data_IF_477696202544
#
_entry.id   IF_477696202544
#
_cell.length_a   1.000
_cell.length_b   1.000
_cell.length_c   1.000
_cell.angle_alpha   90.00
_cell.angle_beta   90.00
_cell.angle_gamma   90.00
#
_symmetry.space_group_name_H-M   'P 1'
#
loop_
_entity.id
_entity.type
_entity.pdbx_description
1 polymer ?
#
# COMPACT_ATOMS: atom_id res chain seq x y z
N UNK A 1 -16.55 5.87 -6.23
CA UNK A 1 -15.74 7.35 -6.54
C UNK A 1 -14.80 7.85 -5.18
N UNK A 2 -15.41 7.82 -4.08
CA UNK A 2 -14.81 8.04 -2.69
C UNK A 2 -13.10 7.28 -2.59
N UNK A 3 -12.96 5.94 -3.11
CA UNK A 3 -11.90 5.60 -2.74
C UNK A 3 -10.66 5.42 -3.74
N UNK A 4 -11.29 6.14 -4.87
CA UNK A 4 -10.32 6.40 -5.81
C UNK A 4 -9.54 7.97 -5.69
N UNK A 5 -10.21 8.83 -4.90
CA UNK A 5 -9.84 10.40 -4.13
C UNK A 5 -8.95 10.20 -2.92
N UNK A 6 -9.02 8.93 -2.03
CA UNK A 6 -8.92 8.70 -1.22
C UNK A 6 -7.25 8.40 -1.52
N UNK A 7 -6.99 7.13 -2.54
CA UNK A 7 -6.07 7.09 -3.16
C UNK A 7 -5.21 7.73 -3.90
N UNK A 8 -5.59 8.48 -4.38
CA UNK A 8 -4.94 9.82 -5.00
C UNK A 8 -4.49 10.97 -3.48
N UNK A 9 -5.05 11.27 -2.96
CA UNK A 9 -4.41 11.96 -1.89
C UNK A 9 -3.73 11.19 -0.86
N UNK A 10 -3.71 9.95 -0.82
CA UNK A 10 -2.73 9.53 -0.33
C UNK A 10 -1.02 9.27 -1.23
N UNK A 11 -1.56 9.22 -1.80
CA UNK A 11 -0.42 9.12 -3.05
C UNK A 11 0.60 10.95 -2.79
N UNK A 12 -0.52 11.74 -3.07
CA UNK A 12 -0.05 12.83 -2.61
C UNK A 12 0.61 13.31 -1.71
N UNK A 13 -0.02 12.48 -0.49
CA UNK A 13 0.78 12.68 0.98
C UNK A 13 2.03 12.08 0.74
N UNK A 14 2.17 10.97 0.10
CA UNK A 14 3.62 9.88 -0.02
C UNK A 14 4.59 10.91 -0.69
N UNK A 15 4.31 11.53 -2.27
CA UNK A 15 5.04 12.05 -2.64
C UNK A 15 5.68 13.73 -1.53
N UNK A 16 5.25 14.16 -0.79
CA UNK A 16 5.31 15.43 -0.25
C UNK A 16 6.19 15.04 0.75
N UNK A 17 5.39 14.17 1.59
CA UNK A 17 6.73 13.35 2.65
C UNK A 17 8.09 12.92 1.84
N UNK A 18 8.00 12.36 0.57
CA UNK A 18 9.16 11.40 0.20
C UNK A 18 10.25 12.69 -0.21
N UNK A 19 9.82 13.72 -0.91
CA UNK A 19 10.10 14.82 -1.54
C UNK A 19 11.77 15.23 -1.71
N UNK A 20 11.94 15.05 -0.23
CA UNK A 20 13.27 15.47 0.58
C UNK A 20 14.36 15.14 0.04
N UNK A 21 14.28 13.62 0.79
CA UNK A 21 14.99 13.05 0.89
C UNK A 21 15.38 11.34 0.13
N UNK A 22 13.92 11.40 -0.32
CA UNK A 22 13.65 9.89 -0.90
C UNK A 22 13.03 10.31 -2.14
N UNK A 23 13.83 11.23 -3.83
CA UNK A 23 13.38 11.43 -5.14
C UNK A 23 13.07 9.69 -5.66
N UNK A 24 13.27 8.94 -5.33
CA UNK A 24 12.65 7.94 -6.13
C UNK A 24 11.00 7.81 -5.73
N UNK A 25 10.88 7.79 -4.82
CA UNK A 25 9.63 7.28 -4.13
C UNK A 25 8.47 8.56 -4.29
N UNK A 26 8.99 9.99 -4.53
CA UNK A 26 8.11 11.04 -4.62
C UNK A 26 8.12 10.56 -6.33
N UNK A 27 8.54 10.52 -7.24
CA UNK A 27 8.52 10.42 -8.31
C UNK A 27 7.84 9.24 -9.52
N UNK A 28 8.04 8.26 -8.18
CA UNK A 28 6.88 7.24 -8.44
C UNK A 28 5.56 7.47 -7.97
N UNK A 29 5.55 8.15 -6.82
CA UNK A 29 3.99 8.54 -6.71
C UNK A 29 3.48 9.45 -7.14
N UNK A 30 4.18 10.11 -7.93
CA UNK A 30 3.34 11.01 -9.18
C UNK A 30 3.34 10.53 -10.13
N UNK A 31 4.05 9.27 -10.72
CA UNK A 31 3.34 8.82 -11.52
C UNK A 31 2.52 7.89 -11.55
N UNK A 32 2.32 7.33 -10.40
CA UNK A 32 1.45 6.55 -10.02
C UNK A 32 -0.10 7.31 -9.76
N UNK A 33 -0.23 8.60 -9.60
CA UNK A 33 -1.17 9.63 -9.59
C UNK A 33 -1.64 9.82 -10.79
N UNK A 34 -0.46 9.88 -11.86
CA UNK A 34 -1.13 9.70 -13.25
C UNK A 34 -2.06 8.64 -13.76
N UNK A 35 -1.45 7.58 -13.33
CA UNK A 35 -1.93 6.12 -13.71
C UNK A 35 -3.17 5.88 -12.88
N UNK A 36 -3.07 6.30 -12.05
CA UNK A 36 -4.34 6.02 -11.25
C UNK A 36 -5.92 6.75 -12.03
N UNK A 37 -5.33 7.94 -12.96
CA UNK A 37 -6.71 8.66 -13.09
C UNK A 37 -7.10 8.13 -14.43
N UNK A 38 -6.44 6.84 -14.43
CA UNK A 38 -6.84 6.07 -16.38
C UNK A 38 -7.10 5.44 -15.59
N UNK A 39 -7.53 4.61 -14.73
CA UNK A 39 -8.24 3.87 -14.04
C UNK A 39 -9.45 3.81 -13.29
N UNK A 40 -10.88 3.38 -13.76
CA UNK A 40 -11.96 3.38 -13.51
C UNK A 40 -12.22 2.47 -12.26
N UNK A 41 -11.86 1.32 -11.40
CA UNK A 41 -12.56 0.33 -10.96
C UNK A 41 -10.82 0.13 -9.90
N UNK A 42 -11.76 -0.57 -8.62
CA UNK A 42 -10.49 -1.12 -7.63
C UNK A 42 -9.87 -2.13 -8.16
N UNK A 43 -10.79 -3.29 -9.52
CA UNK A 43 -10.46 -4.21 -10.59
C UNK A 43 -9.43 -4.43 -11.31
N UNK A 44 -9.32 -2.79 -12.00
CA UNK A 44 -8.19 -2.59 -12.66
C UNK A 44 -6.61 -1.92 -11.93
N UNK A 45 -7.27 -1.60 -10.66
CA UNK A 45 -6.24 -1.49 -9.54
C UNK A 45 -4.92 -3.01 -9.46
N UNK A 46 -6.35 -3.95 -9.13
CA UNK A 46 -5.45 -5.77 -8.91
C UNK A 46 -5.02 -5.72 -9.79
N UNK A 47 -5.09 -5.38 -11.07
CA UNK A 47 -4.41 -5.91 -12.16
C UNK A 47 -3.40 -5.11 -12.98
N UNK A 48 -3.36 -4.02 -12.14
CA UNK A 48 -2.09 -2.78 -12.09
C UNK A 48 -1.11 -2.98 -11.28
N UNK A 49 -0.06 -3.49 -11.13
CA UNK A 49 0.59 -3.51 -9.88
C UNK A 49 1.56 -2.20 -9.39
N UNK A 50 1.04 -1.60 -10.48
CA UNK A 50 2.54 -0.06 -10.05
C UNK A 50 1.91 0.77 -9.28
N UNK A 51 0.70 0.34 -8.70
CA UNK A 51 -0.21 1.78 -8.04
C UNK A 51 0.42 0.85 -5.72
N UNK A 52 0.56 -0.51 -6.43
CA UNK A 52 0.38 -0.94 -4.86
C UNK A 52 2.02 -0.62 -4.88
N UNK A 53 2.94 -1.35 -5.68
CA UNK A 53 4.29 -0.72 -5.71
C UNK A 53 5.08 0.26 -4.81
N UNK A 54 4.39 1.24 -5.62
CA UNK A 54 4.48 2.74 -4.85
C UNK A 54 4.56 2.78 -3.21
N UNK A 55 3.58 2.15 -2.71
CA UNK A 55 3.25 2.05 -1.47
C UNK A 55 4.16 1.10 -0.58
N UNK A 56 4.21 -0.19 -1.20
CA UNK A 56 5.59 -1.21 -0.86
C UNK A 56 6.59 -0.27 -1.05
N UNK A 57 7.13 0.37 -2.21
CA UNK A 57 8.78 1.08 -2.06
C UNK A 57 8.42 2.54 -1.01
N UNK A 58 7.68 2.36 -0.60
CA UNK A 58 7.63 3.75 0.96
C UNK A 58 7.74 3.08 2.17
N UNK A 59 7.36 1.50 2.01
CA UNK A 59 7.25 1.00 3.59
C UNK A 59 9.01 0.20 3.54
N UNK A 60 9.55 0.19 2.17
CA UNK A 60 11.08 -0.42 2.35
C UNK A 60 11.87 0.88 2.86
N UNK A 61 11.84 2.14 2.68
CA UNK A 61 12.11 2.82 3.57
C UNK A 61 12.49 2.96 4.72
N UNK A 62 11.18 2.25 5.57
CA UNK A 62 12.07 2.42 6.93
C UNK A 62 11.53 3.35 7.60
N UNK A 63 10.93 4.34 7.23
CA UNK A 63 11.01 5.38 8.23
C UNK A 63 9.76 5.71 8.79
N UNK A 64 9.30 5.77 10.45
CA UNK A 64 8.37 6.19 10.50
C UNK A 64 7.20 6.69 9.67
N UNK A 65 7.23 8.02 9.32
CA UNK A 65 5.56 8.50 8.42
C UNK A 65 6.29 7.43 7.29
N UNK A 66 7.06 7.06 6.45
CA UNK A 66 6.25 6.88 4.84
C UNK A 66 5.83 5.04 5.45
N UNK A 67 6.19 4.64 6.43
CA UNK A 67 5.88 3.32 6.79
C UNK A 67 4.41 3.50 7.40
N UNK A 68 4.17 4.45 7.82
CA UNK A 68 2.77 4.88 8.52
C UNK A 68 1.68 4.88 7.49
N UNK A 69 2.11 6.02 6.13
CA UNK A 69 1.59 6.16 5.17
C UNK A 69 1.24 4.66 4.18
N UNK A 70 1.98 4.40 3.55
CA UNK A 70 2.45 2.84 3.42
C UNK A 70 1.57 1.94 3.39
N UNK A 71 1.53 1.45 4.93
CA UNK A 71 0.77 0.51 5.78
C UNK A 71 -0.69 1.01 5.86
N UNK A 72 -1.00 2.46 5.42
CA UNK A 72 -2.71 2.37 5.91
C UNK A 72 -3.14 2.80 4.16
N UNK A 73 -2.12 2.49 3.26
CA UNK A 73 -2.96 2.65 1.68
C UNK A 73 -3.03 1.29 1.74
N UNK A 74 -1.98 0.27 1.67
CA UNK A 74 -2.05 -1.36 2.11
C UNK A 74 -3.14 -1.48 2.49
N UNK A 75 -3.91 -1.11 3.71
CA UNK A 75 -5.12 -1.50 4.34
C UNK A 75 -6.69 -1.25 3.29
N UNK A 76 -6.36 0.44 2.83
CA UNK A 76 -7.65 -0.01 1.89
C UNK A 76 -7.15 -0.39 0.58
N UNK A 77 -6.40 -0.57 -0.08
CA UNK A 77 -6.21 -1.03 -1.67
C UNK A 77 -6.56 -2.91 -1.32
N UNK A 78 -6.55 -3.32 0.20
CA UNK A 78 -7.11 -4.42 0.22
C UNK A 78 -8.45 -4.90 0.99
N UNK A 79 -8.83 -3.70 1.76
CA UNK A 79 -10.28 -3.80 1.85
C UNK A 79 -11.40 -3.09 1.00
N UNK A 80 -10.53 -2.85 -0.25
CA UNK A 80 -11.51 -2.73 -1.67
C UNK A 80 -11.00 -3.22 -2.87
N UNK A 81 -10.39 -4.37 -2.20
CA UNK A 81 -10.27 -5.72 -3.22
C UNK A 81 -9.16 -5.42 -4.14
N UNK A 82 -8.50 -4.16 -4.18
CA UNK A 82 -7.85 -3.30 -5.37
C UNK A 82 -6.25 -3.89 -5.05
N UNK A 83 -5.94 -5.73 -4.66
CA UNK A 83 -4.73 -6.23 -4.43
C UNK A 83 -4.98 -7.62 -5.49
N UNK A 84 -4.01 -7.98 -6.42
CA UNK A 84 -3.98 -9.59 -6.62
C UNK A 84 -3.20 -9.87 -5.89
N UNK A 85 -4.15 -11.54 -5.41
CA UNK A 85 -3.31 -12.15 -4.76
C UNK A 85 -2.08 -12.54 -4.71
N UNK A 86 -1.00 -13.04 -5.87
CA UNK A 86 0.04 -13.28 -6.42
C UNK A 86 0.98 -11.85 -5.06
N UNK A 87 0.39 -10.96 -4.97
CA UNK A 87 1.21 -10.05 -4.28
C UNK A 87 1.11 -10.31 -2.60
N UNK A 88 0.05 -10.90 -2.38
CA UNK A 88 0.38 -11.54 -0.87
C UNK A 88 1.07 -11.51 0.12
N UNK A 89 2.37 -12.53 -0.41
CA UNK A 89 3.70 -12.82 -0.15
C UNK A 89 4.50 -11.92 0.03
N UNK A 90 4.42 -10.70 -0.78
CA UNK A 90 5.35 -9.36 -0.60
C UNK A 90 4.97 -9.01 0.30
N UNK A 91 3.30 -8.57 0.61
CA UNK A 91 3.09 -7.88 1.56
C UNK A 91 2.78 -8.42 2.75
N UNK A 92 2.81 -9.79 2.94
CA UNK A 92 2.75 -10.11 4.56
C UNK A 92 4.51 -10.13 4.63
N UNK A 93 5.33 -10.33 3.60
CA UNK A 93 7.29 -9.67 4.26
C UNK A 93 7.38 -8.21 4.53
N UNK A 94 6.41 -7.61 4.00
CA UNK A 94 6.89 -5.83 4.14
C UNK A 94 6.10 -6.02 5.92
N UNK A 95 5.09 -6.52 6.16
CA UNK A 95 4.53 -6.62 7.53
C UNK A 95 5.47 -7.15 8.52
N UNK A 96 6.11 -8.08 8.14
CA UNK A 96 6.70 -8.62 8.56
C UNK A 96 8.21 -8.01 9.70
N UNK A 97 8.73 -7.17 8.72
CA UNK A 97 9.82 -6.48 9.04
C UNK A 97 9.33 -4.94 9.69
N UNK A 98 8.15 -4.61 9.23
CA UNK A 98 7.47 -3.67 9.94
C UNK A 98 6.83 -4.05 11.28
N UNK A 99 6.51 -4.99 12.05
CA UNK A 99 6.38 -5.90 13.34
C UNK A 99 8.05 -5.15 14.09
N UNK A 100 9.00 -5.73 13.29
CA UNK A 100 10.05 -5.36 14.45
C UNK A 100 10.63 -4.11 14.54
N UNK A 101 9.56 -2.92 13.67
CA UNK A 101 10.32 -1.35 13.91
C UNK A 101 9.67 -0.86 15.69
N UNK A 102 10.23 0.32 16.09
CA UNK A 102 10.14 0.35 17.89
C UNK A 102 8.82 1.39 18.07
N UNK A 103 8.73 1.98 16.58
CA UNK A 103 7.92 2.64 17.00
C UNK A 103 5.89 2.35 16.87
N UNK A 104 5.26 2.38 17.55
CA UNK A 104 3.92 1.40 18.33
C UNK A 104 3.20 2.06 17.27
N UNK A 105 3.15 3.33 16.74
CA UNK A 105 2.13 4.08 15.26
C UNK A 105 2.58 2.87 14.26
N UNK A 106 3.73 2.39 14.01
CA UNK A 106 3.79 1.61 12.97
C UNK A 106 3.30 -0.15 13.54
N UNK A 107 3.64 -0.68 14.80
CA UNK A 107 3.02 -1.79 14.76
C UNK A 107 1.63 -2.13 15.04
N UNK A 108 0.83 -1.09 15.39
CA UNK A 108 -0.64 -0.98 15.30
C UNK A 108 -1.09 -0.63 14.20
N UNK A 109 -1.10 -0.27 13.05
CA UNK A 109 -0.63 -0.48 11.88
C UNK A 109 -0.64 -1.73 11.10
N UNK A 110 0.63 -2.48 11.64
CA UNK A 110 1.02 -3.86 11.07
C UNK A 110 -0.34 -4.68 11.33
N UNK A 111 -0.31 -4.76 12.79
CA UNK A 111 -1.30 -5.88 13.24
C UNK A 111 -2.92 -5.17 12.77
N UNK A 112 -3.23 -4.02 12.59
CA UNK A 112 -4.57 -3.85 11.48
C UNK A 112 -4.28 -4.40 10.24
N UNK A 113 -3.17 -3.74 9.47
CA UNK A 113 -3.24 -4.51 8.24
C UNK A 113 -3.13 -6.21 8.46
N UNK A 114 -3.03 -6.95 8.93
CA UNK A 114 -2.93 -8.44 9.48
C UNK A 114 -4.24 -8.48 9.37
N UNK A 115 -5.22 -7.60 10.41
CA UNK A 115 -6.61 -8.25 10.88
C UNK A 115 -7.09 -8.13 9.53
N UNK A 116 -7.18 -7.03 8.68
CA UNK A 116 -7.55 -6.51 7.25
C UNK A 116 -7.62 -7.33 6.47
N UNK A 117 -6.42 -8.37 6.30
CA UNK A 117 -6.04 -9.41 5.58
C UNK A 117 -7.04 -10.79 5.83
N UNK A 118 -7.54 -11.11 7.17
CA UNK A 118 -7.97 -12.25 7.67
C UNK A 118 -9.46 -11.64 7.48
N UNK A 119 -9.86 -10.43 7.24
CA UNK A 119 -10.90 -10.50 7.38
C UNK A 119 -11.31 -10.33 5.40
N UNK A 120 -10.86 -10.13 4.85
CA UNK A 120 -11.15 -9.66 3.75
C UNK A 120 -10.94 -11.07 2.31
N UNK A 121 -10.81 -10.94 1.23
CA UNK A 121 -11.20 -12.06 -0.24
C UNK A 121 -9.70 -12.16 -0.65
N UNK A 122 -8.62 -11.49 0.36
CA UNK A 122 -6.61 -11.67 -0.31
C UNK A 122 -6.62 -13.26 0.81
N UNK A 123 -6.63 -13.75 -0.12
CA UNK A 123 -6.01 -15.38 -0.45
C UNK A 123 -4.64 -15.80 -0.78
N UNK A 124 -3.92 -16.77 -0.31
CA UNK A 124 -2.98 -17.06 -1.04
C UNK A 124 -3.38 -18.12 -2.09
N UNK A 125 -2.41 -17.80 -3.24
CA UNK A 125 -3.57 -18.35 -5.02
C UNK A 125 -3.63 -20.01 -4.85
N UNK A 126 -2.88 -20.84 -3.76
CA UNK A 126 -3.02 -22.16 -3.70
C UNK A 126 -4.04 -22.46 -3.16
N UNK A 127 -5.08 -21.76 -2.25
CA UNK A 127 -5.72 -22.17 -1.47
C UNK A 127 -7.42 -21.35 -1.89
N UNK A 128 -7.28 -21.59 -3.10
CA UNK A 128 -8.43 -21.45 -3.75
C UNK A 128 -9.98 -22.35 -2.96
N UNK A 129 -10.84 -21.09 -2.51
CA UNK A 129 -11.71 -21.71 -1.57
C UNK A 129 -13.03 -21.78 -2.63
#
# INVERSE_FOLDING_TARGET
MAFMAVLESDLRALSAEARRRYPAVKDGAEHAILKLRTLSSPSEIAHNDDILRIFLMACEVRTVKLSIIGLSCLQKLISHDAVSPSALREILSTLKDHAEMADEGVQLKTLQTISIIFQSRLHPENEVR
#
